data_IF_689277446707
#
_entry.id   IF_689277446707
#
_cell.length_a   1.000
_cell.length_b   1.000
_cell.length_c   1.000
_cell.angle_alpha   90.00
_cell.angle_beta   90.00
_cell.angle_gamma   90.00
#
_symmetry.space_group_name_H-M   'P 1'
#
loop_
_entity.id
_entity.type
_entity.pdbx_description
1 polymer ?
#
# COMPACT_ATOMS: atom_id res chain seq x y z
N UNK A 1 -0.95 16.31 10.59
CA UNK A 1 0.18 16.60 10.43
C UNK A 1 0.90 16.21 11.71
N UNK A 2 0.47 15.64 13.18
CA UNK A 2 0.92 15.06 14.02
C UNK A 2 1.15 13.62 13.81
N UNK A 3 0.24 12.81 12.74
CA UNK A 3 0.80 11.66 12.47
C UNK A 3 2.48 11.82 11.46
N UNK A 4 2.16 12.20 10.50
CA UNK A 4 3.29 12.38 9.47
C UNK A 4 4.53 13.04 10.44
N UNK A 5 4.52 13.55 11.32
CA UNK A 5 6.10 13.94 12.29
C UNK A 5 6.07 12.78 13.07
N UNK A 6 5.51 11.85 13.35
CA UNK A 6 5.54 10.30 13.72
C UNK A 6 5.78 9.50 13.04
N UNK A 7 5.64 9.71 11.50
CA UNK A 7 5.62 8.78 10.35
C UNK A 7 7.55 9.35 9.70
N UNK A 8 7.37 10.00 10.09
CA UNK A 8 9.08 10.98 9.21
C UNK A 8 9.80 11.78 10.78
N UNK A 9 10.02 11.62 11.49
CA UNK A 9 10.41 11.62 12.53
C UNK A 9 11.74 13.11 11.51
N UNK A 10 12.14 14.40 12.31
CA UNK A 10 13.37 14.57 11.90
C UNK A 10 13.22 15.31 10.51
N UNK A 11 12.45 14.50 9.73
CA UNK A 11 12.44 15.03 7.75
C UNK A 11 11.03 15.89 7.45
N UNK A 12 10.39 16.10 8.46
CA UNK A 12 9.19 16.91 8.05
C UNK A 12 9.50 18.27 8.80
N UNK A 13 9.77 19.61 8.43
CA UNK A 13 9.41 20.65 8.68
C UNK A 13 7.80 21.48 8.60
N UNK A 14 6.99 22.11 9.16
CA UNK A 14 5.77 22.41 9.06
C UNK A 14 5.96 24.17 9.36
N UNK A 15 5.43 24.89 8.35
CA UNK A 15 4.85 26.71 8.35
C UNK A 15 3.26 26.32 8.58
N UNK A 16 3.20 26.83 9.34
CA UNK A 16 2.10 27.21 9.35
C UNK A 16 0.95 28.63 8.98
N UNK A 17 1.79 29.47 9.17
CA UNK A 17 2.24 31.00 8.43
C UNK A 17 1.86 30.59 7.21
N UNK A 18 2.55 30.35 6.02
CA UNK A 18 2.95 30.04 4.74
C UNK A 18 2.10 28.79 4.34
N UNK A 19 1.41 27.86 5.47
CA UNK A 19 1.09 26.80 5.49
C UNK A 19 2.05 25.41 4.47
N UNK A 20 3.04 25.47 4.00
CA UNK A 20 3.89 24.81 3.77
C UNK A 20 4.35 23.55 4.50
N UNK A 21 5.06 22.54 4.09
CA UNK A 21 5.08 21.44 4.53
C UNK A 21 6.63 21.27 3.43
N UNK A 22 7.73 21.07 4.23
CA UNK A 22 8.65 20.77 3.83
C UNK A 22 9.23 19.32 4.11
N UNK A 23 9.51 18.61 3.55
CA UNK A 23 10.67 16.96 3.47
C UNK A 23 11.66 17.29 2.68
N UNK A 24 12.35 16.66 3.70
CA UNK A 24 13.76 16.35 3.42
C UNK A 24 13.95 14.99 3.77
N UNK A 25 14.68 14.20 2.92
CA UNK A 25 15.14 12.21 2.81
C UNK A 25 16.46 12.63 2.22
N UNK A 26 18.01 12.23 3.58
CA UNK A 26 19.44 12.51 3.06
C UNK A 26 20.20 14.00 2.41
N UNK A 27 19.72 14.20 1.21
CA UNK A 27 19.93 15.19 0.45
C UNK A 27 18.97 15.66 -0.91
N UNK A 28 17.51 14.58 -1.03
CA UNK A 28 16.63 15.23 -1.30
C UNK A 28 15.49 15.98 -0.64
N UNK A 29 14.49 16.90 -1.57
CA UNK A 29 13.91 17.67 -0.75
C UNK A 29 12.39 17.73 -1.86
N UNK A 30 11.56 18.20 -1.00
CA UNK A 30 9.82 18.13 -1.61
C UNK A 30 9.65 19.16 -0.54
N UNK A 31 9.03 20.09 -1.15
CA UNK A 31 8.19 21.72 -0.73
C UNK A 31 6.78 21.63 -1.11
N UNK A 32 5.74 21.57 0.08
CA UNK A 32 4.27 21.06 -0.78
C UNK A 32 4.43 22.74 -0.29
N UNK A 33 2.57 23.44 -0.80
CA UNK A 33 2.04 24.43 0.01
C UNK A 33 0.66 23.65 -0.11
N UNK A 34 -0.27 23.68 0.91
CA UNK A 34 -1.14 22.84 1.07
C UNK A 34 -2.59 24.68 1.21
N UNK A 35 -3.58 24.46 0.47
CA UNK A 35 -4.94 25.51 0.13
C UNK A 35 -5.46 25.36 1.49
N UNK A 36 -6.46 26.75 1.75
CA UNK A 36 -6.70 26.35 2.57
C UNK A 36 -7.75 25.59 3.25
N UNK A 37 -8.85 25.22 2.61
CA UNK A 37 -9.78 23.97 2.79
C UNK A 37 -9.20 22.72 2.21
N UNK A 38 -7.74 22.34 2.52
CA UNK A 38 -6.79 20.57 2.38
C UNK A 38 -7.73 20.72 3.73
N UNK A 39 -8.00 19.23 3.87
CA UNK A 39 -7.95 18.21 2.97
C UNK A 39 -8.82 18.18 2.35
N UNK A 40 -10.20 19.04 2.63
CA UNK A 40 -11.88 18.57 2.30
C UNK A 40 -12.24 19.24 0.84
N UNK A 41 -11.57 20.40 0.58
CA UNK A 41 -10.82 20.92 -0.97
C UNK A 41 -9.72 21.31 -1.42
N UNK A 42 -9.43 21.39 -2.95
CA UNK A 42 -7.82 21.49 -3.43
C UNK A 42 -6.85 20.78 -2.83
N UNK A 43 -5.93 20.72 -3.34
CA UNK A 43 -4.72 19.55 -3.77
C UNK A 43 -3.75 21.00 -3.20
N UNK A 44 -2.38 19.82 -2.30
CA UNK A 44 -1.39 20.71 -2.61
C UNK A 44 -0.80 20.53 -3.60
N UNK A 45 0.16 22.17 -3.51
CA UNK A 45 0.81 22.36 -4.72
C UNK A 45 2.21 22.08 -4.48
N UNK A 46 3.08 21.80 -5.17
CA UNK A 46 4.77 21.23 -5.42
C UNK A 46 5.56 22.44 -5.85
N UNK A 47 5.93 22.99 -4.52
CA UNK A 47 6.49 24.49 -4.77
C UNK A 47 8.38 24.15 -5.46
N UNK A 48 8.87 23.13 -4.66
CA UNK A 48 9.98 22.77 -5.15
C UNK A 48 10.02 20.69 -5.26
N UNK A 49 10.66 20.38 -5.67
CA UNK A 49 10.84 18.81 -5.43
C UNK A 49 12.85 19.16 -6.44
N UNK A 50 13.09 17.94 -5.92
CA UNK A 50 14.69 18.06 -6.15
C UNK A 50 15.54 16.93 -5.18
N UNK A 51 16.01 16.31 -6.03
CA UNK A 51 16.51 14.94 -5.43
C UNK A 51 18.15 15.24 -4.94
N UNK A 52 19.09 14.36 -4.53
CA UNK A 52 20.23 14.52 -4.43
C UNK A 52 21.39 14.85 -4.66
N UNK A 53 20.75 14.77 -6.04
CA UNK A 53 22.09 15.38 -7.11
C UNK A 53 21.58 17.08 -7.04
N UNK A 54 20.73 17.32 -6.92
CA UNK A 54 20.06 18.75 -7.00
C UNK A 54 19.39 18.88 -8.07
N UNK A 55 18.94 17.71 -8.81
CA UNK A 55 18.17 17.85 -10.30
C UNK A 55 16.72 18.30 -9.84
N UNK A 56 16.21 19.08 -10.95
CA UNK A 56 14.29 19.32 -10.61
C UNK A 56 13.75 18.41 -10.94
N UNK A 57 13.12 18.27 -9.83
CA UNK A 57 12.18 16.62 -10.19
C UNK A 57 10.78 17.48 -9.94
N UNK A 58 10.43 18.72 -10.12
CA UNK A 58 8.87 19.44 -9.68
C UNK A 58 8.10 18.79 -10.93
N UNK A 59 7.92 18.60 -11.68
CA UNK A 59 7.08 18.32 -13.34
C UNK A 59 7.23 17.22 -13.12
N UNK A 60 7.80 16.12 -12.38
CA UNK A 60 7.67 14.79 -12.45
C UNK A 60 6.83 14.50 -10.86
N UNK A 61 7.52 15.22 -9.92
CA UNK A 61 6.36 15.00 -8.96
C UNK A 61 4.97 15.24 -9.03
N UNK A 62 4.56 16.70 -9.70
CA UNK A 62 3.63 16.90 -9.75
C UNK A 62 2.93 15.88 -10.59
N UNK A 63 3.14 15.43 -11.89
CA UNK A 63 2.51 14.30 -12.40
C UNK A 63 2.27 13.06 -11.51
N UNK A 64 3.29 12.84 -10.53
CA UNK A 64 2.92 11.87 -9.72
C UNK A 64 2.05 11.91 -8.44
N UNK A 65 1.94 13.47 -8.18
CA UNK A 65 0.75 13.80 -7.48
C UNK A 65 -0.38 13.55 -8.00
N UNK A 66 -0.46 13.99 -9.40
CA UNK A 66 -1.52 14.10 -10.00
C UNK A 66 -1.91 12.15 -10.30
N UNK A 67 -1.42 11.44 -10.90
CA UNK A 67 -1.40 10.24 -10.94
C UNK A 67 -2.07 9.34 -9.70
N UNK A 68 -1.13 9.91 -8.64
CA UNK A 68 -1.88 9.00 -7.69
C UNK A 68 -3.30 9.36 -6.73
N UNK A 69 -3.66 10.19 -7.43
CA UNK A 69 -5.57 10.65 -7.84
C UNK A 69 -5.99 10.77 -6.13
N UNK A 70 -5.17 11.63 -5.36
CA UNK A 70 -6.21 11.92 -3.86
C UNK A 70 -7.65 12.13 -4.23
N UNK A 71 -8.47 11.68 -3.17
CA UNK A 71 -10.47 12.04 -3.67
C UNK A 71 -10.11 13.15 -2.80
N UNK A 72 -10.71 14.63 -2.88
CA UNK A 72 -11.43 15.30 -2.57
C UNK A 72 -11.71 14.95 -0.59
N UNK A 73 -11.42 15.60 0.59
CA UNK A 73 -12.15 15.10 1.59
C UNK A 73 -10.54 13.89 2.18
N UNK A 74 -9.65 13.61 1.38
CA UNK A 74 -8.75 12.62 2.25
C UNK A 74 -7.27 12.86 2.06
N UNK A 75 -7.08 12.77 3.20
CA UNK A 75 -5.35 13.08 4.00
C UNK A 75 -4.50 12.70 2.68
N UNK A 76 -3.76 13.12 1.97
CA UNK A 76 -2.60 12.54 0.91
C UNK A 76 -1.22 13.06 1.01
N UNK A 77 -0.77 13.67 2.27
CA UNK A 77 0.72 14.39 2.08
C UNK A 77 1.18 13.05 2.34
N UNK A 78 1.08 12.16 2.82
CA UNK A 78 2.12 10.60 3.00
C UNK A 78 2.18 10.14 1.59
N UNK A 79 1.12 10.16 1.05
CA UNK A 79 1.36 9.58 -0.42
C UNK A 79 2.21 10.63 -1.69
N UNK A 80 2.09 11.76 -1.43
CA UNK A 80 2.41 12.65 -1.58
C UNK A 80 3.92 12.63 -1.71
N UNK A 81 4.69 12.26 -0.25
CA UNK A 81 6.30 12.30 -0.12
C UNK A 81 6.05 10.64 -0.60
N UNK A 82 5.81 9.52 -0.36
CA UNK A 82 6.17 8.21 -1.04
C UNK A 82 5.82 8.75 -2.54
N UNK A 83 5.46 9.11 -3.31
CA UNK A 83 5.53 9.50 -4.26
C UNK A 83 7.01 10.09 -5.07
N UNK A 84 6.87 10.97 -4.41
CA UNK A 84 8.49 11.89 -4.27
C UNK A 84 9.72 10.91 -4.22
N UNK A 85 9.79 10.10 -3.57
CA UNK A 85 11.18 9.39 -2.82
C UNK A 85 11.37 8.28 -4.15
N UNK A 86 9.79 7.36 -4.74
CA UNK A 86 9.84 6.69 -5.97
C UNK A 86 10.14 7.72 -7.12
N UNK A 87 10.00 8.51 -7.16
CA UNK A 87 10.39 9.74 -8.58
C UNK A 87 12.24 10.31 -8.37
N UNK A 88 12.34 10.41 -7.17
CA UNK A 88 14.05 10.14 -6.72
C UNK A 88 14.55 9.12 -6.95
N UNK A 89 14.00 7.56 -6.66
CA UNK A 89 14.40 6.46 -7.03
C UNK A 89 14.65 6.48 -8.52
N UNK A 90 13.37 6.42 -9.09
CA UNK A 90 13.50 6.02 -10.75
C UNK A 90 14.78 7.25 -11.56
N UNK A 91 14.59 8.27 -10.92
CA UNK A 91 15.74 9.26 -11.75
C UNK A 91 17.05 8.54 -11.25
N UNK A 92 16.95 7.72 -10.19
CA UNK A 92 18.74 7.49 -9.58
C UNK A 92 18.71 6.44 -10.87
N UNK A 93 17.77 5.43 -10.88
CA UNK A 93 17.96 4.47 -11.86
C UNK A 93 17.73 4.54 -12.83
N UNK A 94 17.14 5.96 -13.33
CA UNK A 94 16.92 5.90 -15.37
C UNK A 94 18.78 6.28 -15.99
N UNK A 95 19.52 6.44 -15.07
CA UNK A 95 20.85 6.90 -15.23
C UNK A 95 21.59 5.61 -15.11
N UNK A 96 20.99 4.19 -15.01
CA UNK A 96 21.05 2.98 -15.12
C UNK A 96 20.28 2.18 -16.08
N UNK A 97 19.61 2.06 -16.86
CA UNK A 97 19.36 0.68 -17.60
C UNK A 97 17.81 1.18 -17.78
N UNK A 98 17.22 0.81 -19.47
CA UNK A 98 15.89 0.66 -20.23
C UNK A 98 15.91 -0.10 -20.74
N UNK A 99 14.60 -1.15 -20.42
CA UNK A 99 14.30 -2.35 -20.92
C UNK A 99 13.81 -3.49 -20.15
N UNK A 100 13.02 -4.40 -20.26
CA UNK A 100 12.12 -4.79 -21.40
C UNK A 100 11.05 -5.50 -21.03
N UNK A 101 9.68 -5.12 -21.86
CA UNK A 101 8.25 -5.78 -21.80
C UNK A 101 8.56 -7.91 -21.46
N UNK A 102 7.06 -7.93 -20.93
CA UNK A 102 6.41 -9.19 -21.14
C UNK A 102 6.71 -10.62 -21.78
N UNK A 103 6.29 -11.68 -21.11
CA UNK A 103 5.69 -13.07 -21.40
C UNK A 103 5.06 -13.61 -20.60
N UNK A 104 3.79 -14.05 -20.82
CA UNK A 104 3.13 -15.50 -20.28
C UNK A 104 3.76 -16.59 -20.75
N UNK A 105 3.25 -17.45 -19.62
CA UNK A 105 3.33 -18.52 -19.75
C UNK A 105 2.35 -19.68 -19.57
N UNK A 106 1.49 -20.11 -19.77
CA UNK A 106 0.70 -21.65 -19.17
C UNK A 106 1.96 -22.79 -18.79
N UNK A 107 1.67 -23.14 -17.54
CA UNK A 107 2.04 -24.48 -17.55
C UNK A 107 1.14 -25.65 -16.52
N UNK A 108 1.35 -26.80 -17.11
CA UNK A 108 0.60 -27.69 -16.41
C UNK A 108 0.92 -28.73 -15.36
N UNK A 109 0.18 -28.83 -14.19
CA UNK A 109 -0.10 -29.84 -13.45
C UNK A 109 0.98 -30.40 -13.17
N UNK A 110 1.91 -29.77 -11.91
CA UNK A 110 2.37 -30.17 -10.53
C UNK A 110 1.60 -29.72 -8.97
N UNK A 111 1.27 -31.13 -8.33
CA UNK A 111 0.70 -30.25 -7.19
C UNK A 111 0.97 -28.77 -6.48
N UNK A 112 0.26 -27.88 -7.13
CA UNK A 112 0.11 -26.56 -7.09
C UNK A 112 0.87 -26.30 -5.57
N UNK A 113 1.93 -25.84 -5.62
CA UNK A 113 2.80 -24.75 -4.11
C UNK A 113 1.15 -23.98 -3.57
N UNK A 114 0.88 -23.95 -2.16
CA UNK A 114 0.25 -23.15 -1.70
C UNK A 114 0.78 -22.13 -1.05
N UNK A 115 0.45 -20.71 -0.82
CA UNK A 115 0.52 -19.41 -0.69
C UNK A 115 -0.23 -18.99 0.26
N UNK A 116 0.15 -18.62 1.17
CA UNK A 116 -0.57 -17.41 2.28
C UNK A 116 0.37 -16.28 2.48
N UNK A 117 -0.56 -14.66 2.22
CA UNK A 117 0.18 -13.32 2.04
C UNK A 117 -0.85 -12.65 3.41
N UNK A 118 -0.44 -11.60 3.79
CA UNK A 118 -0.58 -11.08 4.80
C UNK A 118 -0.77 -9.38 3.76
N UNK A 119 -1.02 -8.61 3.86
CA UNK A 119 -1.12 -7.53 3.34
C UNK A 119 -1.49 -6.20 4.31
N UNK A 120 -0.95 -5.35 4.83
CA UNK A 120 -1.28 -4.39 5.34
C UNK A 120 -1.12 -3.21 4.38
N UNK A 121 -2.63 -2.08 4.73
CA UNK A 121 -2.58 -0.95 3.70
C UNK A 121 -2.83 0.48 5.20
N UNK A 122 -2.25 1.78 4.75
CA UNK A 122 -3.08 2.70 5.44
C UNK A 122 -4.33 3.09 5.27
N UNK A 123 -5.12 2.95 4.05
CA UNK A 123 -6.44 3.21 4.02
C UNK A 123 -6.89 1.99 2.91
N UNK A 124 -8.19 1.11 2.80
CA UNK A 124 -8.80 0.16 2.18
C UNK A 124 -10.03 0.79 2.86
N UNK A 125 -10.76 2.34 1.51
CA UNK A 125 -12.16 2.76 2.02
C UNK A 125 -12.69 2.95 0.20
N UNK A 126 -11.92 3.06 -0.30
CA UNK A 126 -12.23 3.48 -1.70
C UNK A 126 -13.17 2.35 -2.55
N UNK A 127 -14.54 2.27 -3.00
CA UNK A 127 -15.22 1.41 -3.27
C UNK A 127 -14.40 0.53 -4.42
N UNK A 128 -13.38 1.18 -5.41
CA UNK A 128 -12.94 0.53 -6.58
C UNK A 128 -11.75 -0.41 -5.78
N UNK A 129 -11.02 -0.38 -4.78
CA UNK A 129 -9.94 -0.92 -4.34
C UNK A 129 -10.35 -2.24 -3.78
N UNK A 130 -12.09 -1.76 -3.07
CA UNK A 130 -12.41 -3.16 -1.80
C UNK A 130 -12.88 -3.90 -3.31
N UNK A 131 -13.37 -3.36 -3.94
CA UNK A 131 -14.16 -4.49 -5.40
C UNK A 131 -13.04 -5.60 -5.92
N UNK A 132 -11.57 -4.73 -6.36
CA UNK A 132 -10.62 -4.85 -6.83
C UNK A 132 -10.01 -6.58 -5.79
N UNK A 133 -9.91 -6.21 -4.48
CA UNK A 133 -9.31 -6.96 -3.80
C UNK A 133 -10.36 -8.18 -3.45
N UNK A 134 -11.72 -8.16 -3.61
CA UNK A 134 -12.53 -8.99 -3.45
C UNK A 134 -12.71 -10.16 -4.72
N UNK A 135 -12.16 -9.77 -5.80
CA UNK A 135 -12.18 -10.32 -7.13
C UNK A 135 -11.85 -11.55 -7.53
N UNK A 136 -10.62 -12.33 -6.91
CA UNK A 136 -10.44 -13.40 -7.80
C UNK A 136 -10.74 -14.58 -7.01
N UNK A 137 -11.60 -15.44 -7.91
CA UNK A 137 -12.34 -16.53 -7.67
C UNK A 137 -12.43 -18.06 -6.95
N UNK A 138 -10.70 -17.96 -7.28
CA UNK A 138 -9.90 -19.25 -6.72
C UNK A 138 -9.68 -19.08 -5.39
N UNK A 139 -8.96 -17.99 -4.40
CA UNK A 139 -8.46 -17.84 -3.39
C UNK A 139 -9.41 -17.63 -2.68
N UNK A 140 -8.91 -17.93 -0.88
CA UNK A 140 -10.06 -17.79 0.26
C UNK A 140 -8.62 -16.60 0.65
N UNK A 141 -10.11 -15.86 1.53
CA UNK A 141 -9.60 -14.81 2.19
C UNK A 141 -10.27 -14.13 3.08
N UNK A 142 -9.74 -12.92 3.88
CA UNK A 142 -10.50 -11.90 4.36
C UNK A 142 -9.63 -10.39 4.26
N UNK A 143 -10.46 -9.50 3.81
CA UNK A 143 -10.47 -7.43 3.61
C UNK A 143 -10.79 -7.21 4.56
N UNK A 144 -10.25 -6.55 5.45
CA UNK A 144 -10.88 -5.28 6.22
C UNK A 144 -10.98 -4.21 5.96
N UNK A 145 -11.95 -3.36 5.41
CA UNK A 145 -11.68 -2.28 5.08
C UNK A 145 -11.53 -1.23 5.89
N UNK A 146 -11.40 0.44 5.51
CA UNK A 146 -11.21 0.99 6.79
C UNK A 146 -9.70 1.86 7.08
N UNK A 147 -9.04 2.07 8.52
CA UNK A 147 -7.94 2.00 9.11
C UNK A 147 -7.38 0.85 10.36
N UNK A 148 -6.54 0.07 10.53
CA UNK A 148 -6.00 0.34 9.08
C UNK A 148 -6.62 -0.51 8.18
N UNK A 149 -6.04 -1.12 6.71
CA UNK A 149 -6.83 -1.29 5.78
C UNK A 149 -6.21 -2.95 6.08
N UNK A 150 -6.15 -4.23 6.16
CA UNK A 150 -6.03 -5.39 6.22
C UNK A 150 -6.53 -6.67 5.15
N UNK A 151 -5.64 -7.19 4.29
CA UNK A 151 -5.69 -8.05 3.50
C UNK A 151 -5.42 -9.30 3.70
N UNK A 152 -5.76 -10.45 3.61
CA UNK A 152 -5.40 -11.85 3.31
C UNK A 152 -5.87 -12.36 2.84
N UNK A 153 -4.94 -12.96 1.91
CA UNK A 153 -5.13 -13.87 0.41
C UNK A 153 -4.60 -15.82 1.05
N UNK A 154 -4.94 -16.36 0.86
CA UNK A 154 -4.20 -17.78 1.04
C UNK A 154 -4.96 -18.48 -0.06
N UNK A 155 -3.91 -19.89 -0.83
CA UNK A 155 -4.59 -20.45 -1.89
C UNK A 155 -3.61 -21.16 -3.20
N UNK A 156 -3.90 -21.12 -4.13
CA UNK A 156 -2.85 -21.53 -5.17
C UNK A 156 -1.53 -20.44 -5.15
N UNK A 157 -0.28 -20.59 -5.02
CA UNK A 157 0.88 -20.05 -5.54
C UNK A 157 0.53 -18.92 -6.20
N UNK A 158 0.30 -19.32 -7.44
CA UNK A 158 0.55 -18.74 -8.81
C UNK A 158 -0.61 -17.54 -8.80
N UNK A 159 -2.11 -18.31 -8.44
CA UNK A 159 -2.87 -17.27 -8.16
C UNK A 159 -3.07 -16.19 -7.33
N UNK A 160 -2.60 -16.55 -5.90
CA UNK A 160 -2.00 -15.52 -5.09
C UNK A 160 -1.18 -14.30 -5.49
N UNK A 161 0.13 -14.74 -6.16
CA UNK A 161 1.20 -14.07 -6.72
C UNK A 161 0.76 -13.27 -7.70
N UNK A 162 -0.35 -13.52 -8.59
CA UNK A 162 -1.00 -12.73 -9.67
C UNK A 162 -1.77 -11.63 -9.29
N UNK A 163 -2.93 -12.27 -8.23
CA UNK A 163 -3.70 -11.31 -7.14
C UNK A 163 -2.97 -10.10 -6.99
N UNK A 164 -2.00 -10.65 -6.09
CA UNK A 164 -0.86 -9.66 -5.22
C UNK A 164 -0.14 -8.70 -6.60
N UNK A 165 0.43 -9.27 -7.58
CA UNK A 165 0.86 -8.27 -8.77
C UNK A 165 -0.23 -7.38 -9.40
N UNK A 166 -1.35 -7.82 -9.51
CA UNK A 166 -2.69 -6.70 -9.96
C UNK A 166 -2.66 -5.69 -8.80
N UNK A 167 -2.78 -6.37 -7.55
CA UNK A 167 -3.30 -5.03 -6.69
C UNK A 167 -1.91 -3.89 -6.39
N UNK A 168 -0.60 -4.55 -6.47
CA UNK A 168 0.45 -3.56 -6.39
C UNK A 168 0.11 -2.60 -7.40
N UNK A 169 -0.10 -3.42 -9.04
CA UNK A 169 -0.06 -2.77 -10.04
C UNK A 169 -0.94 -1.11 -9.72
N UNK A 170 -1.77 -1.20 -9.22
CA UNK A 170 -2.56 0.17 -8.45
C UNK A 170 -2.42 1.10 -7.68
N UNK A 171 -1.11 0.71 -7.38
CA UNK A 171 -0.27 1.88 -6.79
C UNK A 171 -0.67 2.47 -5.24
N UNK A 172 -1.56 1.21 -4.38
CA UNK A 172 -2.35 1.91 -3.08
C UNK A 172 -0.99 2.17 -1.88
N UNK A 173 -1.59 3.09 -1.30
CA UNK A 173 -1.14 3.77 -0.38
C UNK A 173 -0.79 2.45 1.15
N UNK A 174 0.50 3.06 1.46
CA UNK A 174 1.25 1.97 2.52
C UNK A 174 1.28 0.45 2.02
N UNK A 175 1.06 -0.24 1.25
CA UNK A 175 1.29 -1.64 0.21
C UNK A 175 1.82 -2.28 1.12
N UNK A 176 2.05 -3.07 2.04
CA UNK A 176 3.04 -3.64 2.79
C UNK A 176 2.82 -5.05 3.13
N UNK A 177 3.39 -6.01 1.99
CA UNK A 177 3.42 -7.18 2.50
C UNK A 177 4.07 -7.72 3.64
N UNK A 178 3.18 -7.79 4.98
CA UNK A 178 3.54 -8.67 6.34
C UNK A 178 4.21 -9.51 6.45
N UNK A 179 3.58 -10.95 6.24
CA UNK A 179 3.71 -11.98 5.80
C UNK A 179 3.53 -12.39 4.33
N UNK A 180 4.35 -13.61 4.37
CA UNK A 180 4.64 -14.44 3.11
C UNK A 180 4.94 -15.90 3.74
N UNK A 181 4.21 -17.17 3.43
CA UNK A 181 4.61 -18.02 3.53
C UNK A 181 3.86 -19.57 2.69
N UNK A 182 4.17 -20.58 2.61
CA UNK A 182 4.26 -21.79 1.57
C UNK A 182 3.08 -22.05 2.25
N UNK A 183 2.04 -22.36 2.68
CA UNK A 183 1.32 -22.85 3.32
C UNK A 183 -0.73 -22.02 3.54
N UNK A 184 -1.25 -23.46 3.34
CA UNK A 184 -2.87 -23.04 2.94
C UNK A 184 -3.35 -22.65 4.12
N UNK A 185 -4.15 -21.14 4.49
CA UNK A 185 -4.58 -20.96 5.73
C UNK A 185 -6.41 -21.59 5.26
N UNK A 186 -6.39 -21.52 6.32
CA UNK A 186 -8.40 -22.06 6.62
C UNK A 186 -8.52 -20.83 6.92
N UNK A 187 -10.51 -20.54 6.35
CA UNK A 187 -10.75 -19.20 7.00
C UNK A 187 -12.37 -20.04 7.85
N UNK A 188 -12.99 -19.24 8.43
CA UNK A 188 -14.22 -19.72 8.56
C UNK A 188 -15.54 -19.74 7.64
N UNK A 189 -15.30 -19.12 6.66
CA UNK A 189 -16.48 -19.02 5.32
C UNK A 189 -15.55 -19.88 4.38
N UNK A 190 -14.62 -20.69 4.37
CA UNK A 190 -13.92 -21.60 3.58
C UNK A 190 -13.13 -21.09 2.78
N UNK A 191 -14.36 -20.82 1.40
CA UNK A 191 -13.91 -20.42 0.02
C UNK A 191 -13.90 -19.14 -0.36
N UNK A 192 -13.74 -18.47 -0.83
CA UNK A 192 -13.65 -17.20 -1.50
C UNK A 192 -13.47 -15.99 -0.26
N UNK A 193 -13.11 -14.48 -0.71
CA UNK A 193 -12.56 -13.70 0.02
C UNK A 193 -13.60 -12.54 0.39
N UNK A 194 -13.84 -12.40 1.76
CA UNK A 194 -15.02 -11.98 2.66
C UNK A 194 -14.50 -10.45 3.54
N UNK A 195 -15.13 -9.80 2.88
CA UNK A 195 -15.05 -8.54 3.74
C UNK A 195 -15.89 -8.46 5.26
N UNK A 196 -14.66 -8.47 6.46
CA UNK A 196 -15.31 -8.33 7.80
C UNK A 196 -14.88 -6.58 8.28
N UNK A 197 -15.84 -6.02 8.77
CA UNK A 197 -15.59 -4.56 9.89
C UNK A 197 -14.56 -4.43 10.66
N UNK A 198 -14.71 -5.18 11.28
CA UNK A 198 -13.58 -4.99 12.78
C UNK A 198 -12.32 -6.01 12.98
N UNK A 199 -11.71 -5.91 13.22
CA UNK A 199 -10.11 -6.51 13.62
C UNK A 199 -10.37 -7.88 14.01
N UNK A 200 -11.38 -7.68 15.30
CA UNK A 200 -11.80 -9.19 15.64
C UNK A 200 -12.59 -9.77 15.16
N UNK A 201 -13.08 -9.64 13.81
CA UNK A 201 -13.69 -10.47 12.79
C UNK A 201 -12.72 -11.10 12.04
N UNK A 202 -11.52 -10.79 11.98
CA UNK A 202 -10.31 -10.81 11.16
C UNK A 202 -9.48 -11.98 11.84
N UNK A 203 -9.62 -11.76 13.26
CA UNK A 203 -8.74 -12.78 14.54
C UNK A 203 -9.94 -13.78 14.24
N UNK A 204 -10.85 -13.41 14.31
CA UNK A 204 -11.99 -14.81 14.40
C UNK A 204 -12.24 -15.71 13.13
N UNK A 205 -11.75 -15.13 12.00
CA UNK A 205 -11.71 -15.95 10.95
C UNK A 205 -10.53 -16.36 10.35
N UNK A 206 -9.29 -16.42 10.70
CA UNK A 206 -7.92 -17.00 10.88
C UNK A 206 -7.44 -17.90 12.01
N UNK A 207 -8.79 -18.11 13.06
CA UNK A 207 -8.73 -18.70 14.00
C UNK A 207 -9.42 -20.07 13.67
N UNK A 208 -9.67 -19.82 12.95
CA UNK A 208 -10.57 -21.77 12.40
C UNK A 208 -9.94 -22.39 11.70
N UNK A 209 -9.98 -23.74 11.82
CA UNK A 209 -9.34 -25.14 11.72
C UNK A 209 -8.05 -25.54 12.83
N UNK A 210 -7.62 -26.41 12.41
CA UNK A 210 -6.82 -27.38 13.38
C UNK A 210 -5.51 -26.30 13.33
N UNK A 211 -5.14 -25.55 12.52
CA UNK A 211 -3.91 -24.39 12.83
C UNK A 211 -3.95 -23.24 13.16
N UNK A 212 -5.37 -22.95 13.60
CA UNK A 212 -6.07 -21.10 13.64
C UNK A 212 -5.44 -21.07 14.63
N UNK A 213 -4.88 -21.19 15.73
CA UNK A 213 -4.00 -21.03 16.96
C UNK A 213 -2.92 -20.18 16.60
N UNK A 214 -2.42 -21.07 15.60
CA UNK A 214 -0.84 -20.64 15.00
C UNK A 214 -0.78 -19.66 14.17
N UNK A 215 -2.09 -19.46 12.93
CA UNK A 215 -2.62 -18.49 12.18
C UNK A 215 -2.82 -17.15 12.82
N UNK A 216 -3.60 -17.56 13.60
CA UNK A 216 -4.11 -16.02 14.80
C UNK A 216 -2.74 -15.46 15.53
N UNK A 217 -1.72 -16.47 15.57
CA UNK A 217 0.07 -15.47 16.23
C UNK A 217 0.50 -14.97 14.73
N UNK A 218 0.61 -15.58 14.23
CA UNK A 218 1.32 -15.10 12.77
C UNK A 218 0.60 -14.05 12.13
N UNK A 219 -0.70 -13.79 12.34
CA UNK A 219 -1.28 -12.83 11.43
C UNK A 219 -1.32 -11.91 12.99
N UNK A 220 -1.38 -11.66 14.32
CA UNK A 220 -1.05 -10.40 15.31
C UNK A 220 0.23 -9.86 15.07
N UNK A 221 0.90 -11.35 14.90
CA UNK A 221 2.55 -10.29 14.68
C UNK A 221 3.04 -9.59 13.45
N UNK A 222 1.56 -9.90 12.59
CA UNK A 222 2.37 -9.27 11.16
C UNK A 222 1.34 -8.52 11.71
N UNK A 223 0.28 -7.77 11.91
CA UNK A 223 -0.31 -6.41 12.32
C UNK A 223 -0.10 -5.56 13.25
N UNK A 224 1.40 -6.15 14.07
CA UNK A 224 2.12 -5.62 15.03
C UNK A 224 0.90 -5.33 16.36
N UNK A 225 0.23 -6.31 16.50
CA UNK A 225 -0.23 -6.54 17.81
C UNK A 225 0.20 -7.32 18.68
N UNK A 226 0.66 -6.68 19.93
CA UNK A 226 1.05 -8.09 20.95
C UNK A 226 -0.03 -8.20 21.70
#
# INVERSE_FOLDING_TARGET
MELLQAIYPDQIDWNSKSRELKFTDQSALLQLRLPESYPDAGFPDVISARDGLKNDLRDQAKAAVQAAGPAEGEEALDAIIASFLRVVETNRTEDSQAGTDSAAVAHSALPEASKTVIIWLHHLLALAKRKLALSPPLLSGVTKPGYPGVMIFSGAASAVTEHVSTLKAENWQAFQVRYEGDELWSFAHEKGIREVETMADVVKAVEAGMQGAQQRQEFLKAVGIK
#
